data_IF_976755527106
#
_entry.id   IF_976755527106
#
_cell.length_a   1.000
_cell.length_b   1.000
_cell.length_c   1.000
_cell.angle_alpha   90.00
_cell.angle_beta   90.00
_cell.angle_gamma   90.00
#
_symmetry.space_group_name_H-M   'P 1'
#
loop_
_entity.id
_entity.type
_entity.pdbx_description
1 polymer ?
#
# COMPACT_ATOMS: atom_id res chain seq x y z
N UNK A 1 -3.18 9.40 5.13
CA UNK A 1 -4.02 9.89 3.30
C UNK A 1 -5.45 10.44 3.35
N UNK A 2 -5.97 12.25 3.07
CA UNK A 2 -7.22 12.13 3.23
C UNK A 2 -8.19 12.14 1.98
N UNK A 3 -9.03 11.66 2.07
CA UNK A 3 -9.94 11.07 1.18
C UNK A 3 -9.60 12.10 0.05
N UNK A 4 -9.72 13.72 0.01
CA UNK A 4 -9.55 14.74 -0.90
C UNK A 4 -8.14 14.10 -2.02
N UNK A 5 -7.10 14.08 -1.31
CA UNK A 5 -6.03 13.75 -1.71
C UNK A 5 -6.02 12.19 -2.99
N UNK A 6 -6.72 11.04 -2.32
CA UNK A 6 -7.15 9.68 -2.55
C UNK A 6 -7.62 10.12 -3.84
N UNK A 7 -9.10 10.59 -3.59
CA UNK A 7 -9.30 11.08 -5.27
C UNK A 7 -9.06 11.46 -6.19
N UNK A 8 -7.78 12.35 -6.29
CA UNK A 8 -6.96 12.90 -6.96
C UNK A 8 -5.87 11.51 -7.50
N UNK A 9 -5.77 11.12 -6.98
CA UNK A 9 -4.15 10.08 -7.00
C UNK A 9 -5.17 8.27 -7.43
N UNK A 10 -6.47 8.53 -6.70
CA UNK A 10 -7.01 7.15 -7.63
C UNK A 10 -7.15 6.89 -9.13
N UNK A 11 -7.87 7.70 -9.71
CA UNK A 11 -8.14 7.73 -10.92
C UNK A 11 -6.97 7.10 -12.13
N UNK A 12 -5.32 8.27 -11.62
CA UNK A 12 -4.07 8.03 -12.23
C UNK A 12 -3.90 6.32 -11.76
N UNK A 13 -3.93 5.61 -11.17
CA UNK A 13 -3.43 4.17 -10.88
C UNK A 13 -4.35 3.24 -11.93
N UNK A 14 -3.64 2.24 -12.64
CA UNK A 14 -3.71 1.31 -13.34
C UNK A 14 -4.79 0.26 -12.52
N UNK A 15 -5.86 0.09 -13.37
CA UNK A 15 -7.00 -0.86 -12.91
C UNK A 15 -6.55 -2.55 -12.74
N UNK A 16 -6.35 -2.94 -11.54
CA UNK A 16 -5.94 -4.29 -10.83
C UNK A 16 -6.04 -5.22 -12.42
N UNK A 17 -5.32 -5.92 -12.45
CA UNK A 17 -5.11 -7.28 -13.72
C UNK A 17 -5.86 -8.74 -12.92
N UNK A 18 -6.37 -9.41 -13.86
CA UNK A 18 -6.65 -10.34 -13.63
C UNK A 18 -6.01 -11.30 -12.41
N UNK A 19 -6.40 -11.79 -11.40
CA UNK A 19 -5.28 -12.35 -10.87
C UNK A 19 -5.36 -14.22 -11.59
N UNK A 20 -3.65 -14.18 -11.97
CA UNK A 20 -3.09 -15.13 -12.12
C UNK A 20 -3.11 -16.72 -11.38
N UNK A 21 -2.86 -16.55 -10.27
CA UNK A 21 -2.75 -17.63 -9.13
C UNK A 21 -3.12 -16.93 -7.80
N UNK A 22 -3.64 -18.22 -7.48
CA UNK A 22 -3.67 -18.10 -5.67
C UNK A 22 -2.80 -17.92 -4.85
N UNK A 23 -3.16 -16.61 -3.83
CA UNK A 23 -1.79 -16.49 -2.81
C UNK A 23 -2.57 -15.44 -2.38
N UNK A 24 -1.75 -14.78 -1.69
CA UNK A 24 -2.10 -13.81 -0.78
C UNK A 24 -2.77 -12.49 -1.37
N UNK A 25 -3.80 -12.24 -0.49
CA UNK A 25 -4.98 -11.06 -0.93
C UNK A 25 -4.26 -9.95 -1.28
N UNK A 26 -4.81 -8.93 -2.50
CA UNK A 26 -3.44 -7.83 -2.69
C UNK A 26 -4.17 -7.21 -1.65
N UNK A 27 -3.32 -6.15 -0.54
CA UNK A 27 -3.47 -4.85 0.07
C UNK A 27 -4.03 -3.69 -1.20
N UNK A 28 -5.38 -3.27 -0.63
CA UNK A 28 -5.81 -2.02 -1.44
C UNK A 28 -4.94 -0.69 -1.96
N UNK A 29 -4.49 -0.31 -2.69
CA UNK A 29 -4.27 0.46 -3.24
C UNK A 29 -3.25 1.39 -2.28
N UNK A 30 -5.13 2.33 -1.82
CA UNK A 30 -4.88 3.35 -0.75
C UNK A 30 -4.08 3.24 0.49
N UNK A 31 -4.34 1.68 0.83
CA UNK A 31 -2.86 1.19 1.98
C UNK A 31 -1.96 1.38 1.89
N UNK A 32 -1.33 0.19 0.73
CA UNK A 32 -0.02 0.25 0.27
C UNK A 32 0.72 1.49 -0.25
N UNK A 33 0.26 2.63 -0.78
CA UNK A 33 0.09 3.74 -0.90
C UNK A 33 0.52 4.26 0.16
N UNK A 34 -0.22 4.60 1.68
CA UNK A 34 0.05 4.89 2.91
C UNK A 34 0.93 4.71 3.27
N UNK A 35 1.49 2.85 2.89
CA UNK A 35 3.12 2.31 3.36
C UNK A 35 4.07 3.14 2.91
N UNK A 36 4.50 3.50 1.85
CA UNK A 36 5.39 4.00 1.11
C UNK A 36 5.54 5.15 1.50
N UNK A 37 4.70 5.97 1.41
CA UNK A 37 4.62 7.48 2.11
C UNK A 37 5.04 7.19 3.84
N UNK A 38 4.47 6.67 4.16
CA UNK A 38 5.05 6.13 6.00
C UNK A 38 7.15 5.94 5.75
N UNK A 39 7.24 5.10 4.86
CA UNK A 39 8.51 4.63 4.84
C UNK A 39 9.58 5.45 4.69
N UNK A 40 8.96 6.38 3.49
CA UNK A 40 9.91 7.57 3.22
C UNK A 40 9.37 9.04 3.93
N UNK A 41 8.58 9.02 4.85
CA UNK A 41 8.38 10.08 5.99
C UNK A 41 9.37 9.86 7.02
N UNK A 42 9.30 8.72 7.63
CA UNK A 42 9.85 8.37 8.46
C UNK A 42 11.83 7.80 8.30
N UNK A 43 11.76 7.31 6.93
CA UNK A 43 13.22 7.05 6.43
C UNK A 43 13.50 5.37 7.12
N UNK A 44 12.94 4.57 8.03
CA UNK A 44 12.84 3.45 8.21
C UNK A 44 12.53 2.15 7.00
N UNK A 45 13.47 1.36 7.48
CA UNK A 45 13.22 0.09 6.43
C UNK A 45 11.94 -0.90 6.56
N UNK A 46 11.53 -1.08 4.91
CA UNK A 46 10.61 -1.87 5.14
C UNK A 46 10.37 -2.75 6.29
N UNK A 47 11.24 -3.39 6.48
CA UNK A 47 11.28 -4.62 7.98
C UNK A 47 10.78 -4.41 8.66
N UNK A 48 10.72 -2.96 8.68
CA UNK A 48 10.38 -2.29 10.15
C UNK A 48 9.23 -1.76 9.99
N UNK A 49 8.30 -1.76 9.25
CA UNK A 49 7.34 -1.26 9.17
C UNK A 49 5.94 -1.95 9.79
N UNK A 50 5.39 -0.97 10.96
CA UNK A 50 4.72 -1.68 11.92
C UNK A 50 3.17 -2.69 11.24
N UNK A 51 3.20 -3.76 11.14
CA UNK A 51 2.31 -4.75 10.71
C UNK A 51 0.70 -4.48 10.97
N UNK A 52 0.65 -3.78 12.60
CA UNK A 52 -0.34 -2.99 12.94
C UNK A 52 -1.51 -2.06 11.91
N UNK A 53 -0.39 -1.35 11.28
CA UNK A 53 -0.65 -0.63 10.46
C UNK A 53 -1.51 -1.04 8.77
N UNK A 54 -1.53 -2.49 8.61
CA UNK A 54 -2.22 -2.95 7.85
C UNK A 54 -1.62 -2.32 6.24
N UNK A 55 -1.03 -1.88 6.35
CA UNK A 55 -0.41 -1.37 4.63
C UNK A 55 0.20 -1.91 3.99
N UNK A 56 0.83 -3.04 4.33
CA UNK A 56 1.50 -4.58 3.74
C UNK A 56 2.59 -4.45 3.40
N UNK A 57 3.51 -5.53 3.29
CA UNK A 57 4.95 -5.49 4.33
C UNK A 57 5.87 -5.25 5.39
N UNK A 58 6.56 -5.94 6.25
CA UNK A 58 7.18 -6.93 5.25
C UNK A 58 7.91 -7.50 5.95
N UNK A 59 7.72 -9.06 6.14
CA UNK A 59 8.14 -10.32 6.15
C UNK A 59 6.79 -11.17 5.99
N UNK A 60 6.92 -12.24 5.42
CA UNK A 60 6.46 -13.43 5.23
C UNK A 60 7.55 -14.72 4.89
#
# INVERSE_FOLDING_TARGET
MSDELWALVEPLLPKPGPKLVEGRPRVPDRQALCGVLFVLHTGIQWEYLPQELGFGSGMT
#
